data_IF_664898275039
#
_entry.id   IF_664898275039
#
_cell.length_a   1.000
_cell.length_b   1.000
_cell.length_c   1.000
_cell.angle_alpha   90.00
_cell.angle_beta   90.00
_cell.angle_gamma   90.00
#
_symmetry.space_group_name_H-M   'P 1'
#
loop_
_entity.id
_entity.type
_entity.pdbx_description
1 polymer ?
#
# COMPACT_ATOMS: atom_id res chain seq x y z
N UNK A 1 -10.22 0.47 -26.88
CA UNK A 1 -11.65 0.51 -27.07
C UNK A 1 -12.06 1.64 -25.51
N UNK A 2 -12.82 2.72 -26.09
CA UNK A 2 -13.29 3.66 -25.13
C UNK A 2 -14.67 2.63 -24.05
N UNK A 3 -14.23 3.03 -23.11
CA UNK A 3 -15.42 2.46 -21.90
C UNK A 3 -16.29 3.04 -22.36
N UNK A 4 -17.80 2.59 -22.87
CA UNK A 4 -19.35 3.14 -22.73
C UNK A 4 -19.44 4.10 -21.38
N UNK A 5 -19.50 5.37 -22.60
CA UNK A 5 -20.09 6.35 -21.64
C UNK A 5 -21.49 6.00 -20.77
N UNK A 6 -21.53 5.91 -19.75
CA UNK A 6 -22.68 5.26 -18.53
C UNK A 6 -23.88 6.17 -19.41
N UNK A 7 -24.59 5.91 -19.84
CA UNK A 7 -25.72 6.56 -20.25
C UNK A 7 -26.44 6.81 -18.85
N UNK A 8 -26.70 7.75 -18.34
CA UNK A 8 -27.80 8.35 -17.98
C UNK A 8 -29.08 8.41 -18.97
N UNK A 9 -30.21 7.30 -19.05
CA UNK A 9 -31.23 7.10 -19.64
C UNK A 9 -32.37 8.12 -18.88
N UNK A 10 -32.55 9.24 -19.51
CA UNK A 10 -33.47 10.03 -19.08
C UNK A 10 -34.44 10.07 -20.46
N UNK A 11 -35.45 9.95 -20.36
CA UNK A 11 -36.54 9.76 -21.67
C UNK A 11 -37.26 11.13 -21.69
N UNK A 12 -37.23 12.63 -22.63
CA UNK A 12 -38.36 13.47 -22.49
C UNK A 12 -36.85 14.61 -22.91
N UNK A 13 -38.14 15.66 -23.77
CA UNK A 13 -37.45 17.22 -24.15
C UNK A 13 -36.72 17.74 -22.38
N UNK A 14 -35.58 18.83 -23.11
CA UNK A 14 -35.54 19.81 -22.34
C UNK A 14 -36.63 20.41 -21.17
N UNK A 15 -37.80 20.71 -22.18
CA UNK A 15 -38.72 21.83 -21.44
C UNK A 15 -39.64 20.92 -20.64
N UNK A 16 -39.82 19.39 -21.24
CA UNK A 16 -40.90 18.87 -20.48
C UNK A 16 -40.12 18.09 -19.23
N UNK A 17 -38.68 17.57 -19.23
CA UNK A 17 -37.62 17.37 -18.07
C UNK A 17 -37.95 18.56 -16.83
N UNK A 18 -37.50 20.04 -17.45
CA UNK A 18 -37.33 21.14 -16.72
C UNK A 18 -38.50 21.17 -15.65
N UNK A 19 -40.27 21.12 -16.35
CA UNK A 19 -41.19 21.41 -15.99
C UNK A 19 -41.57 20.57 -14.96
N UNK A 20 -41.58 19.46 -15.17
CA UNK A 20 -41.74 18.61 -14.19
C UNK A 20 -40.59 18.47 -12.84
N UNK A 21 -39.35 18.83 -13.16
CA UNK A 21 -38.26 18.54 -12.08
C UNK A 21 -39.01 20.09 -11.32
N UNK A 22 -39.30 21.33 -11.83
CA UNK A 22 -39.56 22.41 -11.11
C UNK A 22 -40.99 22.33 -10.19
N UNK A 23 -42.20 21.41 -10.82
CA UNK A 23 -43.22 20.98 -10.25
C UNK A 23 -42.94 19.71 -8.89
N UNK A 24 -42.17 18.86 -9.12
CA UNK A 24 -41.56 18.58 -8.05
C UNK A 24 -40.64 19.09 -6.89
N UNK A 25 -39.51 20.17 -7.23
CA UNK A 25 -39.32 20.96 -6.27
C UNK A 25 -40.46 21.62 -5.16
N UNK A 26 -41.03 22.56 -6.48
CA UNK A 26 -42.60 23.43 -5.64
C UNK A 26 -43.66 22.46 -4.48
N UNK A 27 -43.76 20.83 -4.93
CA UNK A 27 -44.38 20.00 -4.56
C UNK A 27 -43.71 19.93 -2.86
N UNK A 28 -42.29 19.70 -3.04
CA UNK A 28 -41.27 20.02 -1.76
C UNK A 28 -41.73 20.51 -1.05
N UNK A 29 -40.87 22.06 -1.31
CA UNK A 29 -41.20 23.26 -0.59
C UNK A 29 -42.45 23.86 0.08
N UNK A 30 -43.67 23.33 -0.56
CA UNK A 30 -45.22 23.43 0.11
C UNK A 30 -45.00 22.19 1.32
N UNK A 31 -44.64 20.87 0.82
CA UNK A 31 -44.93 20.23 2.01
C UNK A 31 -43.84 20.57 3.46
N UNK A 32 -43.00 21.20 3.03
CA UNK A 32 -42.12 22.05 4.00
C UNK A 32 -42.54 23.39 4.95
N UNK A 33 -44.06 23.89 4.09
CA UNK A 33 -44.37 25.02 4.50
C UNK A 33 -43.58 26.42 3.98
N UNK A 34 -42.74 26.44 3.05
CA UNK A 34 -41.73 27.31 1.88
C UNK A 34 -42.26 27.14 0.84
N UNK A 35 -43.37 28.96 0.65
CA UNK A 35 -43.69 29.27 -0.51
C UNK A 35 -42.84 29.65 -1.22
N UNK A 36 -41.96 28.86 -2.36
CA UNK A 36 -41.24 29.30 -3.33
C UNK A 36 -41.95 28.49 -4.90
N UNK A 37 -41.75 29.23 -5.93
CA UNK A 37 -43.08 29.10 -6.92
C UNK A 37 -41.83 28.99 -8.41
N UNK A 38 -41.17 27.79 -8.32
CA UNK A 38 -39.58 27.88 -9.65
C UNK A 38 -40.47 27.66 -10.33
N UNK A 39 -41.38 26.88 -10.65
CA UNK A 39 -42.43 26.18 -11.62
C UNK A 39 -42.76 28.19 -12.67
N UNK A 40 -43.45 28.61 -12.11
CA UNK A 40 -44.04 29.93 -12.57
C UNK A 40 -42.56 30.90 -12.77
N UNK A 41 -41.62 31.22 -12.31
CA UNK A 41 -40.09 32.09 -12.69
C UNK A 41 -39.60 31.17 -13.77
N UNK A 42 -39.73 29.75 -14.10
CA UNK A 42 -38.85 29.03 -14.94
C UNK A 42 -39.84 28.91 -16.54
N UNK A 43 -41.29 29.57 -16.33
CA UNK A 43 -42.14 29.19 -17.20
C UNK A 43 -42.18 30.21 -18.50
N UNK A 44 -41.72 31.44 -18.37
CA UNK A 44 -41.31 32.40 -19.33
C UNK A 44 -40.00 32.20 -20.03
N UNK A 45 -38.88 31.52 -19.19
CA UNK A 45 -37.65 31.98 -19.29
C UNK A 45 -37.41 30.90 -20.98
N UNK A 46 -37.84 29.26 -20.30
CA UNK A 46 -38.51 28.28 -21.09
C UNK A 46 -38.98 28.77 -22.14
N UNK A 47 -40.02 29.34 -22.48
CA UNK A 47 -40.61 29.78 -23.40
C UNK A 47 -39.43 30.81 -24.51
N UNK A 48 -38.75 31.45 -23.75
CA UNK A 48 -37.24 32.19 -24.53
C UNK A 48 -36.45 31.87 -24.68
N UNK A 49 -36.61 30.09 -24.66
CA UNK A 49 -34.95 29.58 -24.89
C UNK A 49 -34.24 29.63 -24.29
N UNK A 50 -33.82 30.29 -22.68
CA UNK A 50 -32.88 30.18 -22.08
C UNK A 50 -32.47 29.61 -21.18
N UNK A 51 -32.17 28.67 -21.55
CA UNK A 51 -31.68 27.15 -20.84
C UNK A 51 -31.00 27.37 -19.61
N UNK A 52 -29.74 28.07 -19.81
CA UNK A 52 -28.73 28.53 -18.65
C UNK A 52 -29.56 29.34 -17.67
N UNK A 53 -30.42 30.51 -17.71
CA UNK A 53 -31.34 30.77 -16.44
C UNK A 53 -32.34 29.97 -15.87
N UNK A 54 -33.00 28.91 -16.72
CA UNK A 54 -33.93 28.04 -16.12
C UNK A 54 -33.10 26.84 -15.64
N UNK A 55 -31.66 26.68 -15.81
CA UNK A 55 -30.79 25.59 -14.96
C UNK A 55 -30.62 26.44 -13.68
N UNK A 56 -30.04 27.49 -13.41
CA UNK A 56 -29.44 28.55 -12.57
C UNK A 56 -30.82 28.19 -11.46
N UNK A 57 -32.19 28.48 -11.97
CA UNK A 57 -33.13 28.87 -10.95
C UNK A 57 -33.46 27.29 -10.30
N UNK A 58 -33.25 25.98 -11.19
CA UNK A 58 -33.31 24.95 -10.77
C UNK A 58 -32.28 24.39 -9.57
N UNK A 59 -30.85 25.08 -10.16
CA UNK A 59 -29.91 24.36 -8.85
C UNK A 59 -29.60 25.03 -8.01
N UNK A 60 -30.51 26.06 -8.11
CA UNK A 60 -30.07 26.94 -6.58
C UNK A 60 -31.29 26.53 -5.32
N UNK A 61 -32.34 26.26 -6.17
CA UNK A 61 -34.01 25.54 -5.47
C UNK A 61 -33.14 23.98 -5.30
N UNK A 62 -32.20 23.36 -5.56
CA UNK A 62 -32.15 22.18 -5.44
C UNK A 62 -31.56 21.75 -4.18
N UNK A 63 -31.31 22.33 -3.33
CA UNK A 63 -31.23 21.93 -1.74
C UNK A 63 -32.41 21.41 -1.13
N UNK A 64 -33.49 21.87 -1.49
CA UNK A 64 -34.70 21.25 -1.23
C UNK A 64 -34.57 20.03 -1.50
N UNK A 65 -34.03 19.04 -2.17
CA UNK A 65 -34.28 18.15 -2.43
C UNK A 65 -33.63 16.80 -1.44
N UNK A 66 -32.56 17.44 -0.83
CA UNK A 66 -32.16 17.22 0.67
C UNK A 66 -33.36 16.49 1.47
N UNK A 67 -34.81 16.92 1.01
CA UNK A 67 -35.94 16.40 2.09
C UNK A 67 -36.71 15.85 1.33
N UNK A 68 -36.48 15.30 -0.05
CA UNK A 68 -36.82 13.97 -0.75
C UNK A 68 -37.59 13.06 0.08
N UNK A 69 -37.95 11.93 -0.03
CA UNK A 69 -38.19 11.16 0.74
C UNK A 69 -37.59 9.80 -0.25
N UNK A 70 -36.64 8.89 0.64
CA UNK A 70 -36.31 7.74 0.15
C UNK A 70 -36.85 6.78 -0.43
N UNK A 71 -37.97 6.69 -0.47
CA UNK A 71 -38.83 5.41 -1.20
C UNK A 71 -39.87 5.80 -1.27
N UNK A 72 -40.30 6.33 -2.50
CA UNK A 72 -41.74 6.44 -3.54
C UNK A 72 -41.71 5.50 -4.66
N UNK A 73 -43.34 5.28 -4.76
CA UNK A 73 -43.62 4.71 -5.31
C UNK A 73 -42.54 3.76 -6.58
N UNK A 74 -42.04 4.43 -7.03
CA UNK A 74 -41.35 3.86 -8.36
C UNK A 74 -39.52 4.27 -7.85
N UNK A 75 -38.93 4.01 -6.91
CA UNK A 75 -37.63 3.28 -6.25
C UNK A 75 -37.43 5.26 -5.32
N UNK A 76 -35.49 4.96 -5.44
CA UNK A 76 -35.35 6.09 -4.33
C UNK A 76 -35.66 7.82 -5.22
N UNK A 77 -36.49 8.30 -5.19
CA UNK A 77 -36.95 9.21 -5.70
C UNK A 77 -35.54 10.63 -5.88
N UNK A 78 -34.93 10.50 -4.62
CA UNK A 78 -34.12 11.40 -4.53
C UNK A 78 -32.67 11.01 -5.68
N UNK A 79 -32.62 10.09 -5.52
CA UNK A 79 -31.47 9.73 -6.94
C UNK A 79 -32.11 9.76 -8.14
N UNK A 80 -33.18 9.53 -8.69
CA UNK A 80 -34.16 10.28 -9.85
C UNK A 80 -34.03 11.28 -10.02
N UNK A 81 -34.80 12.34 -9.18
CA UNK A 81 -34.25 13.99 -9.16
C UNK A 81 -33.03 14.50 -10.00
N UNK A 82 -32.16 13.66 -8.72
CA UNK A 82 -30.46 14.40 -9.08
C UNK A 82 -29.94 13.84 -10.60
N UNK A 83 -30.55 12.79 -11.06
CA UNK A 83 -29.86 11.66 -12.43
C UNK A 83 -30.85 13.08 -13.42
N UNK A 84 -31.77 13.22 -12.97
CA UNK A 84 -32.73 14.30 -13.82
C UNK A 84 -32.05 15.85 -14.27
N UNK A 85 -31.64 16.56 -12.80
CA UNK A 85 -31.05 17.38 -12.53
C UNK A 85 -29.83 17.75 -13.65
N UNK A 86 -28.95 16.50 -13.12
CA UNK A 86 -27.61 16.05 -14.02
C UNK A 86 -27.90 15.70 -15.66
N UNK A 87 -28.55 15.00 -15.76
CA UNK A 87 -28.95 15.10 -16.95
C UNK A 87 -29.25 16.50 -17.98
N UNK A 88 -30.14 17.60 -17.60
CA UNK A 88 -30.06 18.63 -17.56
C UNK A 88 -29.12 19.22 -17.71
N UNK A 89 -28.52 19.66 -16.71
CA UNK A 89 -27.27 20.36 -16.69
C UNK A 89 -26.28 19.80 -17.80
N UNK A 90 -26.04 18.49 -18.32
CA UNK A 90 -25.42 18.10 -19.32
C UNK A 90 -25.79 18.59 -20.49
N UNK A 91 -26.88 18.88 -20.91
CA UNK A 91 -27.32 19.61 -22.15
C UNK A 91 -26.83 21.21 -22.05
N UNK A 92 -26.44 21.25 -21.33
CA UNK A 92 -26.15 22.99 -21.15
C UNK A 92 -25.08 22.91 -21.94
N UNK A 93 -24.49 24.33 -22.59
CA UNK A 93 -23.64 24.73 -22.97
C UNK A 93 -22.43 24.43 -22.60
N UNK A 94 -22.36 24.88 -21.09
CA UNK A 94 -21.29 25.07 -19.86
C UNK A 94 -22.04 24.39 -18.45
N UNK A 95 -21.66 23.06 -18.64
CA UNK A 95 -21.98 22.25 -17.88
C UNK A 95 -20.98 22.53 -16.33
N UNK A 96 -20.23 22.88 -16.62
CA UNK A 96 -18.91 23.64 -15.17
C UNK A 96 -19.18 24.11 -14.37
N UNK A 97 -19.94 24.78 -14.52
CA UNK A 97 -20.22 26.55 -13.91
C UNK A 97 -21.80 25.41 -12.80
N UNK A 98 -22.16 24.25 -13.08
CA UNK A 98 -23.21 24.35 -12.67
C UNK A 98 -22.81 23.11 -10.98
N UNK A 99 -21.75 22.57 -11.99
CA UNK A 99 -21.20 21.48 -10.28
C UNK A 99 -20.60 21.64 -9.15
N UNK A 100 -20.10 23.04 -8.67
CA UNK A 100 -19.85 23.21 -7.57
C UNK A 100 -20.58 23.54 -6.54
N UNK A 101 -22.01 24.31 -7.40
CA UNK A 101 -22.93 24.33 -6.51
C UNK A 101 -23.64 23.05 -6.21
N UNK A 102 -23.75 21.99 -7.18
CA UNK A 102 -24.70 20.83 -7.05
C UNK A 102 -23.97 20.19 -5.82
N UNK A 103 -22.09 19.86 -5.62
CA UNK A 103 -21.91 19.32 -5.18
C UNK A 103 -21.82 19.77 -3.54
N UNK A 104 -21.88 21.02 -3.61
CA UNK A 104 -22.18 21.87 -2.68
C UNK A 104 -23.60 21.52 -2.14
N UNK A 105 -24.48 21.64 -2.39
CA UNK A 105 -25.63 21.03 -1.88
C UNK A 105 -25.72 19.61 -1.66
N UNK A 106 -25.13 19.13 -2.53
CA UNK A 106 -24.41 17.47 -2.02
C UNK A 106 -23.88 16.97 -0.57
N UNK A 107 -23.29 17.97 -0.26
CA UNK A 107 -22.48 17.96 1.02
C UNK A 107 -22.97 18.36 2.21
N UNK A 108 -24.58 18.65 2.35
CA UNK A 108 -25.72 19.20 3.22
C UNK A 108 -26.14 17.71 3.57
N UNK A 109 -26.60 17.49 4.93
CA UNK A 109 -26.93 16.22 5.11
C UNK A 109 -28.46 16.04 4.68
N UNK A 110 -28.79 15.11 3.85
CA UNK A 110 -30.23 14.38 3.85
C UNK A 110 -30.71 14.27 5.09
N UNK A 111 -31.81 15.32 5.22
CA UNK A 111 -32.81 15.56 5.82
C UNK A 111 -33.95 14.19 6.32
N UNK A 112 -34.17 13.26 5.04
CA UNK A 112 -35.11 12.72 5.02
C UNK A 112 -35.00 11.24 5.58
N UNK A 113 -33.52 11.31 5.59
CA UNK A 113 -33.17 9.65 5.64
C UNK A 113 -31.32 10.17 6.26
N UNK A 114 -31.39 10.14 7.73
CA UNK A 114 -30.07 10.41 8.28
C UNK A 114 -29.00 9.13 8.29
N UNK A 115 -30.11 7.87 8.28
CA UNK A 115 -28.82 6.23 8.14
C UNK A 115 -28.52 6.24 7.16
N UNK A 116 -28.61 6.22 5.96
CA UNK A 116 -28.32 6.14 4.22
C UNK A 116 -27.98 7.53 3.41
N UNK A 117 -28.07 8.75 4.50
CA UNK A 117 -27.65 9.89 3.69
C UNK A 117 -26.23 9.88 2.50
N UNK A 118 -25.40 9.70 3.51
CA UNK A 118 -24.03 9.46 2.84
C UNK A 118 -24.17 8.46 1.71
N UNK A 119 -24.54 7.50 1.33
CA UNK A 119 -24.38 6.69 0.30
C UNK A 119 -25.64 6.70 -0.55
N UNK A 120 -26.76 7.74 -0.47
CA UNK A 120 -27.16 8.69 -1.59
C UNK A 120 -26.87 9.32 -2.04
N UNK A 121 -25.90 10.20 -1.30
CA UNK A 121 -24.90 10.95 -2.02
C UNK A 121 -23.73 10.83 -2.88
N UNK A 122 -23.43 9.52 -2.24
CA UNK A 122 -22.44 8.98 -2.86
C UNK A 122 -22.61 8.37 -4.37
N UNK A 123 -23.40 8.20 -4.28
CA UNK A 123 -24.50 7.02 -5.79
C UNK A 123 -24.30 8.47 -7.01
N UNK A 124 -25.08 9.65 -6.25
CA UNK A 124 -24.78 10.69 -6.91
C UNK A 124 -23.80 11.22 -7.31
N UNK A 125 -22.85 11.53 -6.48
CA UNK A 125 -21.34 12.28 -7.33
C UNK A 125 -21.05 11.26 -8.01
N UNK A 126 -21.27 9.86 -8.13
CA UNK A 126 -20.28 8.84 -8.54
C UNK A 126 -21.13 8.63 -9.95
N UNK A 127 -22.39 8.96 -9.87
CA UNK A 127 -23.34 9.29 -11.47
C UNK A 127 -21.89 10.55 -12.12
N UNK A 128 -22.42 11.67 -11.12
CA UNK A 128 -21.45 12.86 -11.98
C UNK A 128 -20.48 12.54 -12.57
N UNK A 129 -19.65 11.57 -11.72
CA UNK A 129 -18.11 11.62 -11.85
C UNK A 129 -18.42 10.55 -13.10
N UNK A 130 -18.93 9.43 -13.53
CA UNK A 130 -18.87 8.93 -14.52
C UNK A 130 -19.52 9.45 -15.54
N UNK A 131 -20.35 10.23 -15.74
CA UNK A 131 -20.90 10.98 -17.11
C UNK A 131 -19.64 11.91 -17.26
N UNK A 132 -19.43 12.22 -16.60
CA UNK A 132 -18.25 13.52 -17.41
C UNK A 132 -17.21 12.87 -18.60
N UNK A 133 -16.81 13.42 -18.97
CA UNK A 133 -15.38 13.47 -20.31
C UNK A 133 -14.40 12.58 -19.01
N UNK A 134 -13.25 11.82 -19.53
CA UNK A 134 -12.27 11.49 -18.77
C UNK A 134 -11.10 12.77 -18.81
N UNK A 135 -11.22 13.44 -19.91
CA UNK A 135 -10.36 14.72 -19.88
C UNK A 135 -10.85 16.17 -18.89
N UNK A 136 -12.36 16.08 -18.55
CA UNK A 136 -12.71 17.45 -18.08
C UNK A 136 -11.88 17.32 -16.72
N UNK A 137 -11.56 18.71 -15.90
CA UNK A 137 -10.99 18.76 -15.06
C UNK A 137 -11.93 18.91 -13.56
N UNK A 138 -13.42 19.44 -14.11
CA UNK A 138 -14.22 18.70 -13.24
C UNK A 138 -14.08 17.64 -12.59
N UNK A 139 -13.90 16.72 -13.27
CA UNK A 139 -13.99 15.66 -12.52
C UNK A 139 -12.91 15.15 -10.83
N UNK A 140 -11.86 16.19 -10.72
CA UNK A 140 -11.03 16.27 -9.82
C UNK A 140 -11.56 16.97 -8.15
N UNK A 141 -12.43 18.04 -8.75
CA UNK A 141 -13.17 18.35 -7.90
C UNK A 141 -14.44 17.83 -7.11
N UNK A 142 -15.00 16.65 -8.00
CA UNK A 142 -16.53 15.97 -8.02
C UNK A 142 -15.33 14.76 -6.97
N UNK A 143 -14.14 14.47 -7.64
CA UNK A 143 -13.50 13.60 -6.19
C UNK A 143 -13.26 14.53 -5.08
N UNK A 144 -12.42 15.21 -5.18
CA UNK A 144 -12.55 15.85 -3.39
C UNK A 144 -13.66 15.67 -3.20
N UNK A 145 -14.43 16.14 -3.63
CA UNK A 145 -16.34 16.17 -2.92
C UNK A 145 -16.52 15.19 -2.38
N UNK A 146 -16.12 14.36 -3.24
CA UNK A 146 -16.54 12.26 -2.94
C UNK A 146 -15.62 12.14 -1.54
N UNK A 147 -14.40 12.63 -1.61
CA UNK A 147 -13.69 12.38 -0.47
C UNK A 147 -13.71 12.92 0.94
N UNK A 148 -14.48 14.06 0.62
CA UNK A 148 -14.63 14.91 2.06
C UNK A 148 -16.24 14.54 2.61
N UNK A 149 -16.52 13.48 1.56
CA UNK A 149 -18.19 13.05 2.08
C UNK A 149 -18.19 11.56 2.67
N UNK A 150 -16.94 10.86 2.22
CA UNK A 150 -16.11 9.47 2.73
C UNK A 150 -16.48 10.04 4.00
N UNK A 151 -15.06 10.76 4.26
CA UNK A 151 -14.65 11.29 5.66
C UNK A 151 -15.96 11.52 6.74
N UNK A 152 -16.86 11.70 6.05
CA UNK A 152 -17.99 11.79 7.27
C UNK A 152 -18.20 10.27 7.82
N UNK A 153 -18.28 9.39 6.78
CA UNK A 153 -19.02 8.35 6.97
C UNK A 153 -17.91 7.23 7.01
N UNK A 154 -16.84 6.81 7.99
CA UNK A 154 -16.06 5.93 8.24
C UNK A 154 -15.91 4.40 7.44
N UNK A 155 -17.34 3.86 7.16
CA UNK A 155 -17.59 3.05 6.20
C UNK A 155 -17.31 2.83 4.88
N UNK A 156 -17.38 4.02 4.23
CA UNK A 156 -17.08 4.04 2.56
C UNK A 156 -16.01 3.68 2.25
N UNK A 157 -14.93 4.18 3.02
CA UNK A 157 -13.54 3.82 2.11
C UNK A 157 -13.35 2.11 1.53
N UNK A 158 -13.85 1.05 1.92
CA UNK A 158 -13.45 0.10 1.13
C UNK A 158 -13.61 -0.01 -0.67
N UNK A 159 -15.07 0.83 -0.65
CA UNK A 159 -15.57 0.94 -2.07
C UNK A 159 -14.70 2.14 -2.78
N UNK A 160 -13.49 2.76 -2.01
CA UNK A 160 -12.72 3.87 -3.19
C UNK A 160 -11.09 2.81 -3.68
N UNK A 161 -11.18 1.98 -2.07
CA UNK A 161 -9.86 1.18 -2.92
C UNK A 161 -9.67 0.70 -4.27
N UNK A 162 -10.34 -0.16 -4.99
CA UNK A 162 -10.26 -0.44 -5.95
C UNK A 162 -10.18 0.81 -7.49
N UNK A 163 -10.80 1.64 -7.09
CA UNK A 163 -11.03 3.24 -8.04
C UNK A 163 -9.57 3.93 -7.94
N UNK A 164 -8.68 3.66 -6.32
CA UNK A 164 -7.49 4.33 -6.33
C UNK A 164 -6.09 3.63 -7.01
N UNK A 165 -6.53 2.19 -7.01
CA UNK A 165 -5.34 1.83 -8.60
C UNK A 165 -5.62 2.88 -9.95
N UNK A 166 -6.45 3.03 -9.91
CA UNK A 166 -6.44 4.12 -11.26
C UNK A 166 -6.38 5.67 -11.30
N UNK A 167 -6.03 6.11 -10.03
CA UNK A 167 -5.84 7.27 -10.04
C UNK A 167 -4.66 8.15 -10.05
N UNK A 168 -3.73 7.02 -10.59
CA UNK A 168 -2.77 7.53 -11.33
C UNK A 168 -2.58 7.99 -12.94
N UNK A 169 -3.10 6.96 -13.64
CA UNK A 169 -4.05 7.53 -14.63
C UNK A 169 -4.51 8.06 -15.08
N UNK A 170 -5.85 8.83 -13.80
CA UNK A 170 -6.62 10.12 -13.91
C UNK A 170 -5.82 11.33 -14.04
N UNK A 171 -4.77 11.45 -13.29
CA UNK A 171 -4.22 12.38 -13.17
C UNK A 171 -3.29 12.88 -14.09
N UNK A 172 -3.17 11.85 -14.87
CA UNK A 172 -2.32 11.84 -16.08
C UNK A 172 -3.67 12.43 -17.03
N UNK A 173 -4.66 11.59 -17.46
CA UNK A 173 -5.86 12.62 -18.02
C UNK A 173 -6.05 13.58 -18.10
N UNK A 174 -6.00 14.39 -16.77
CA UNK A 174 -6.65 15.94 -16.18
C UNK A 174 -5.92 16.66 -16.27
N UNK A 175 -4.24 16.41 -16.63
CA UNK A 175 -3.17 17.53 -16.69
C UNK A 175 -2.47 18.55 -15.69
N UNK A 176 -3.33 17.91 -14.34
CA UNK A 176 -3.03 18.53 -13.02
C UNK A 176 -1.39 18.88 -13.11
N UNK A 177 -1.87 20.10 -12.22
CA UNK A 177 -0.34 21.13 -11.47
C UNK A 177 -0.02 19.38 -10.23
N UNK A 178 1.61 19.76 -9.94
CA UNK A 178 1.93 19.13 -9.15
C UNK A 178 1.13 19.41 -7.10
N UNK A 179 0.87 20.75 -7.08
CA UNK A 179 0.31 21.17 -6.27
C UNK A 179 -1.07 20.57 -5.99
N UNK A 180 -1.81 20.29 -6.97
CA UNK A 180 -3.15 20.07 -7.01
C UNK A 180 -3.05 18.16 -6.61
N UNK A 181 -2.53 17.72 -7.33
CA UNK A 181 -2.13 16.28 -7.04
C UNK A 181 -1.56 16.22 -5.39
N UNK A 182 -0.87 16.93 -4.70
CA UNK A 182 -0.56 17.26 -3.63
C UNK A 182 -1.85 17.00 -3.00
N UNK A 183 -2.80 17.86 -2.85
CA UNK A 183 -3.79 18.08 -1.99
C UNK A 183 -4.91 16.92 -2.16
N UNK A 184 -4.96 16.24 -3.14
CA UNK A 184 -5.79 15.15 -3.42
C UNK A 184 -5.03 13.88 -2.96
N UNK A 185 -3.78 13.54 -3.06
CA UNK A 185 -3.35 12.41 -2.02
C UNK A 185 -3.28 12.91 -0.40
N UNK A 186 -3.68 14.04 -0.22
CA UNK A 186 -3.15 14.62 1.31
C UNK A 186 -5.03 14.11 1.91
N UNK A 187 -5.74 14.05 0.75
CA UNK A 187 -7.36 14.31 1.52
C UNK A 187 -7.32 12.47 1.15
N UNK A 188 -6.78 11.88 0.47
CA UNK A 188 -6.77 10.64 0.65
C UNK A 188 -6.38 9.59 1.76
N UNK A 189 -5.00 10.21 1.99
CA UNK A 189 -4.47 9.97 3.19
C UNK A 189 -5.22 10.33 4.46
N UNK A 190 -5.96 11.34 4.77
CA UNK A 190 -6.43 11.65 5.30
C UNK A 190 -7.74 10.91 5.79
N UNK A 191 -8.92 10.33 4.54
CA UNK A 191 -9.78 8.99 4.61
C UNK A 191 -9.25 8.09 5.04
N UNK A 192 -8.40 7.64 4.40
CA UNK A 192 -7.61 6.22 5.11
C UNK A 192 -7.80 6.39 6.26
N UNK A 193 -6.39 7.97 6.96
CA UNK A 193 -6.40 7.34 8.59
C UNK A 193 -8.03 7.55 9.41
N UNK A 194 -8.51 7.71 8.75
CA UNK A 194 -10.06 8.16 9.59
C UNK A 194 -10.69 6.97 9.64
N UNK A 195 -10.21 5.97 8.23
CA UNK A 195 -10.81 4.71 8.09
C UNK A 195 -10.22 3.67 9.14
N UNK A 196 -8.88 3.82 9.81
CA UNK A 196 -7.91 2.74 10.08
C UNK A 196 -7.33 2.21 9.47
N UNK A 197 -7.08 2.49 8.20
CA UNK A 197 -6.16 1.94 7.05
C UNK A 197 -4.42 2.86 7.14
N UNK A 198 -3.92 2.65 8.26
CA UNK A 198 -2.87 3.33 8.73
C UNK A 198 -1.83 3.07 7.04
N UNK A 199 -1.86 1.70 6.58
CA UNK A 199 -1.21 1.44 5.51
C UNK A 199 -1.32 2.10 4.14
N UNK A 200 -2.35 2.02 3.76
CA UNK A 200 -3.04 2.93 2.61
C UNK A 200 -2.58 4.52 3.07
N UNK A 201 -2.87 5.05 4.02
CA UNK A 201 -2.41 6.39 4.58
C UNK A 201 -1.46 6.48 4.37
N UNK A 202 -0.37 6.14 4.77
CA UNK A 202 0.96 5.75 4.45
C UNK A 202 1.79 6.39 3.01
N UNK A 203 1.21 5.50 2.46
CA UNK A 203 1.72 4.97 1.39
C UNK A 203 1.44 6.79 0.48
N UNK A 204 0.37 6.94 0.23
CA UNK A 204 -0.42 8.17 0.10
C UNK A 204 0.26 9.28 0.33
N UNK A 205 0.70 9.73 1.70
CA UNK A 205 1.42 10.83 2.11
C UNK A 205 2.52 10.81 1.52
N UNK A 206 3.50 9.56 1.08
CA UNK A 206 4.82 9.36 0.70
C UNK A 206 4.54 10.11 -0.83
N UNK A 207 3.30 9.39 -1.18
CA UNK A 207 3.49 10.17 -2.60
C UNK A 207 3.01 11.55 -2.84
N UNK A 208 2.46 11.75 -1.22
CA UNK A 208 2.22 13.29 -1.80
C UNK A 208 3.63 13.90 -1.21
N UNK A 209 4.64 13.64 -0.62
CA UNK A 209 5.99 14.01 -0.32
C UNK A 209 6.69 14.39 -1.58
N UNK A 210 6.62 12.92 -2.44
CA UNK A 210 7.31 12.74 -3.58
C UNK A 210 7.14 13.95 -4.79
N UNK A 211 5.71 14.66 -4.26
CA UNK A 211 5.81 15.84 -5.24
C UNK A 211 6.46 16.84 -4.82
N UNK A 212 6.90 17.19 -3.70
CA UNK A 212 7.81 18.14 -3.40
C UNK A 212 9.21 17.75 -3.15
N UNK A 213 9.73 17.67 -4.12
CA UNK A 213 10.93 17.51 -4.19
C UNK A 213 12.11 18.22 -4.35
N UNK A 214 11.78 19.44 -5.15
CA UNK A 214 11.79 20.47 -5.83
C UNK A 214 13.02 21.19 -4.74
N UNK A 215 14.18 21.46 -4.64
CA UNK A 215 14.97 21.94 -3.30
C UNK A 215 14.42 23.52 -2.70
N UNK A 216 13.38 24.27 -3.84
CA UNK A 216 12.89 25.31 -3.55
C UNK A 216 12.13 24.93 -2.10
N UNK A 217 11.07 23.88 -2.51
CA UNK A 217 9.67 23.96 -2.22
C UNK A 217 10.05 23.02 -1.06
N UNK A 218 10.91 22.59 -1.07
CA UNK A 218 11.52 21.33 0.03
C UNK A 218 11.62 21.95 1.47
N UNK A 219 12.45 23.14 1.55
CA UNK A 219 12.57 23.74 2.59
C UNK A 219 11.31 25.07 3.44
N UNK A 220 10.45 24.93 2.69
CA UNK A 220 9.01 25.42 3.31
C UNK A 220 8.61 24.87 4.41
N UNK A 221 7.77 25.83 5.56
CA UNK A 221 7.23 25.29 6.83
C UNK A 221 6.05 24.53 6.26
N UNK A 222 5.70 23.99 4.93
CA UNK A 222 4.49 23.40 4.92
C UNK A 222 4.55 22.11 4.60
N UNK A 223 6.33 21.60 4.08
CA UNK A 223 6.93 20.88 3.65
C UNK A 223 7.38 19.93 4.96
N UNK A 224 7.68 20.68 6.08
CA UNK A 224 8.33 20.34 7.18
C UNK A 224 7.33 19.44 8.09
N UNK A 225 6.23 20.54 7.88
CA UNK A 225 5.01 20.07 8.99
C UNK A 225 4.39 17.89 7.80
N UNK A 226 4.53 18.15 6.76
CA UNK A 226 3.59 17.19 6.08
C UNK A 226 5.23 15.92 6.32
N UNK A 227 6.25 16.44 6.19
CA UNK A 227 7.19 15.48 6.39
C UNK A 227 7.68 15.18 8.17
N UNK A 228 7.05 16.00 8.89
CA UNK A 228 6.89 15.67 10.68
C UNK A 228 5.06 14.71 10.35
N UNK A 229 4.26 14.78 9.87
CA UNK A 229 3.33 14.09 9.86
C UNK A 229 3.75 12.63 9.26
N UNK A 230 4.53 12.38 8.21
CA UNK A 230 4.89 11.37 7.72
C UNK A 230 5.98 10.70 8.62
N UNK A 231 6.41 11.28 9.22
CA UNK A 231 7.52 10.23 9.75
C UNK A 231 6.92 10.45 11.50
N UNK A 232 5.95 10.74 12.19
CA UNK A 232 5.05 9.85 13.17
C UNK A 232 4.15 9.47 12.42
N UNK A 233 3.87 8.93 11.26
CA UNK A 233 3.05 8.21 10.79
C UNK A 233 3.58 6.71 10.88
N UNK A 234 5.21 6.88 9.82
CA UNK A 234 5.64 5.67 9.97
C UNK A 234 6.62 5.27 11.20
N UNK A 235 6.65 6.16 12.32
CA UNK A 235 6.95 5.42 13.52
C UNK A 235 6.07 5.07 14.48
N UNK A 236 5.24 5.72 14.25
CA UNK A 236 3.41 4.82 15.14
C UNK A 236 3.43 3.73 14.44
N UNK A 237 3.62 3.15 12.72
CA UNK A 237 2.86 2.28 12.17
C UNK A 237 3.31 0.79 12.40
N UNK A 238 3.34 -0.29 13.30
CA UNK A 238 3.91 -0.84 13.86
C UNK A 238 4.51 -2.01 12.57
N UNK A 239 4.06 -2.05 11.50
CA UNK A 239 4.17 -2.95 10.46
C UNK A 239 5.66 -2.39 9.57
N UNK A 240 5.96 -1.10 9.10
CA UNK A 240 6.83 0.00 9.08
C UNK A 240 8.06 0.03 9.53
N UNK A 241 9.28 -0.61 9.06
CA UNK A 241 10.71 -1.02 9.52
C UNK A 241 11.09 -0.23 8.38
N UNK A 242 10.57 0.18 7.19
CA UNK A 242 12.16 0.40 6.09
C UNK A 242 11.59 1.67 6.24
N UNK A 243 13.00 2.79 6.22
CA UNK A 243 12.75 3.92 6.51
C UNK A 243 13.82 4.53 4.95
N UNK A 244 14.28 3.79 4.40
CA UNK A 244 14.87 3.91 3.52
C UNK A 244 14.47 4.66 2.35
N UNK A 245 12.81 5.05 1.77
CA UNK A 245 12.11 5.89 1.07
C UNK A 245 12.11 7.27 1.83
N UNK A 246 11.79 7.25 3.13
CA UNK A 246 11.53 8.26 3.61
C UNK A 246 13.16 9.48 3.99
N UNK A 247 14.24 8.40 4.12
CA UNK A 247 15.70 9.63 3.61
C UNK A 247 15.98 9.88 3.02
N UNK A 248 15.59 9.28 1.87
CA UNK A 248 15.83 9.84 0.66
C UNK A 248 15.37 11.13 -0.02
N UNK A 249 14.07 11.15 0.47
CA UNK A 249 13.35 12.69 0.57
C UNK A 249 14.12 13.86 0.44
N UNK A 250 14.14 14.61 -0.41
CA UNK A 250 15.40 16.37 0.02
C UNK A 250 14.31 16.90 1.20
N UNK A 251 12.72 16.82 0.66
CA UNK A 251 11.69 17.54 2.63
C UNK A 251 12.32 17.24 3.52
N UNK A 252 13.01 15.08 3.66
CA UNK A 252 13.38 15.10 5.16
C UNK A 252 14.64 15.43 5.39
N UNK A 253 15.81 15.46 4.35
CA UNK A 253 16.89 15.99 4.34
C UNK A 253 16.90 17.25 5.02
N UNK A 254 16.33 18.22 4.36
CA UNK A 254 15.57 19.77 4.66
C UNK A 254 15.68 19.81 6.62
N UNK A 255 15.08 18.91 6.65
CA UNK A 255 14.51 18.61 8.20
C UNK A 255 15.68 18.91 9.23
N UNK A 256 17.04 18.29 9.05
CA UNK A 256 18.16 18.19 9.75
C UNK A 256 18.34 19.89 10.67
N UNK A 257 17.90 21.08 9.24
CA UNK A 257 18.25 22.22 9.69
C UNK A 257 17.60 22.73 10.03
N UNK A 258 15.75 22.81 10.09
CA UNK A 258 14.97 23.34 10.57
C UNK A 258 14.46 22.37 12.17
N UNK A 259 14.10 21.08 12.00
CA UNK A 259 14.19 20.29 13.75
C UNK A 259 15.22 19.09 13.64
N UNK A 260 15.91 19.21 14.25
CA UNK A 260 17.02 18.24 14.72
C UNK A 260 16.45 17.49 14.94
N UNK A 261 15.56 17.25 16.12
CA UNK A 261 15.21 16.31 16.91
C UNK A 261 14.92 14.87 16.19
N UNK A 262 13.65 15.57 14.91
CA UNK A 262 12.76 14.93 14.17
C UNK A 262 14.14 13.79 13.29
N UNK A 263 15.05 14.26 12.83
CA UNK A 263 16.08 14.19 11.93
C UNK A 263 16.98 12.75 12.62
N UNK A 264 17.19 13.63 14.01
CA UNK A 264 18.01 12.87 15.20
C UNK A 264 17.22 11.52 15.30
N UNK A 265 16.27 11.30 15.14
CA UNK A 265 15.09 9.86 15.64
C UNK A 265 15.34 9.17 14.63
N UNK A 266 15.17 9.89 13.11
CA UNK A 266 14.92 9.32 12.00
C UNK A 266 16.50 8.15 11.91
N UNK A 267 17.49 8.71 11.66
CA UNK A 267 19.25 8.38 11.93
C UNK A 267 19.08 7.64 12.59
N UNK A 268 18.81 7.35 13.89
CA UNK A 268 18.30 6.06 15.26
C UNK A 268 17.81 5.08 14.57
N UNK A 269 16.52 4.97 13.79
CA UNK A 269 16.00 4.03 13.35
C UNK A 269 16.50 3.37 12.43
N UNK A 270 17.39 4.39 11.38
CA UNK A 270 18.28 3.55 9.94
C UNK A 270 19.42 3.23 10.24
N UNK A 271 20.06 3.34 11.29
CA UNK A 271 21.65 3.44 11.65
C UNK A 271 22.18 2.40 13.48
N UNK A 272 21.06 3.43 13.64
CA UNK A 272 22.02 2.64 15.36
C UNK A 272 21.14 1.68 16.11
N UNK A 273 21.75 1.71 17.07
CA UNK A 273 21.27 0.88 18.34
C UNK A 273 19.80 1.23 19.74
N UNK A 274 19.49 0.08 19.99
CA UNK A 274 18.48 0.42 21.13
C UNK A 274 19.11 0.97 22.12
N UNK A 275 20.62 1.01 22.41
CA UNK A 275 20.98 1.71 23.49
C UNK A 275 21.39 3.79 22.93
N UNK A 276 20.92 3.80 21.80
CA UNK A 276 21.31 5.08 21.32
C UNK A 276 20.16 5.72 21.53
N UNK A 277 18.99 4.58 21.16
CA UNK A 277 17.78 5.12 20.93
C UNK A 277 17.04 5.38 22.71
N UNK A 278 17.91 4.60 23.65
CA UNK A 278 17.72 4.78 25.36
C UNK A 278 18.32 6.33 25.40
N UNK A 279 19.20 6.39 24.85
CA UNK A 279 20.18 7.69 25.51
C UNK A 279 18.93 8.86 24.91
N UNK A 280 19.18 9.04 23.82
CA UNK A 280 17.87 10.27 23.05
C UNK A 280 16.67 9.90 23.73
N UNK A 281 15.57 8.89 24.20
CA UNK A 281 14.47 9.22 24.93
C UNK A 281 14.65 9.53 26.20
N UNK A 282 15.94 9.42 26.89
CA UNK A 282 16.13 10.05 28.09
C UNK A 282 16.50 11.39 28.33
N UNK A 283 17.18 11.79 27.14
CA UNK A 283 17.98 13.80 26.95
C UNK A 283 16.26 14.27 26.48
N UNK A 284 15.48 13.57 25.89
CA UNK A 284 14.43 14.62 25.32
C UNK A 284 12.82 13.65 25.34
N UNK A 285 12.94 13.82 26.84
CA UNK A 285 11.61 12.98 26.83
C UNK A 285 10.41 13.88 26.63
N UNK A 286 10.64 15.56 26.79
CA UNK A 286 9.57 16.69 26.79
C UNK A 286 9.48 16.62 24.72
N UNK A 287 10.18 16.39 24.24
CA UNK A 287 10.22 16.04 22.56
C UNK A 287 8.71 15.00 22.37
N UNK A 288 9.31 13.29 22.84
CA UNK A 288 8.27 12.32 22.92
C UNK A 288 7.15 12.34 23.16
N UNK A 289 6.66 13.16 24.28
CA UNK A 289 5.39 13.57 25.08
C UNK A 289 4.41 14.74 24.28
N UNK A 290 5.56 15.25 23.84
CA UNK A 290 4.31 16.44 22.67
C UNK A 290 4.43 15.88 21.62
N UNK A 291 5.38 14.79 21.16
CA UNK A 291 5.25 14.41 19.47
C UNK A 291 4.31 13.35 19.27
N UNK A 292 3.32 12.80 20.28
CA UNK A 292 2.39 12.12 20.13
C UNK A 292 2.70 10.53 19.72
N UNK A 293 3.88 10.07 19.93
CA UNK A 293 4.85 8.73 19.61
C UNK A 293 4.58 8.35 20.77
N UNK A 294 4.36 7.04 20.47
CA UNK A 294 4.09 5.56 21.64
C UNK A 294 5.26 5.50 22.12
N UNK A 295 5.94 5.90 23.22
CA UNK A 295 7.09 5.17 23.64
C UNK A 295 7.22 4.03 23.64
N UNK A 296 6.44 3.22 24.05
CA UNK A 296 6.68 1.92 24.17
C UNK A 296 6.21 0.72 22.49
N UNK A 297 5.45 1.61 22.00
CA UNK A 297 5.46 1.15 20.83
C UNK A 297 7.14 1.55 19.76
N UNK A 298 7.53 2.35 19.95
CA UNK A 298 8.78 2.42 19.37
C UNK A 298 9.75 2.31 20.46
N UNK A 299 10.34 1.81 21.26
CA UNK A 299 10.62 0.72 22.05
C UNK A 299 10.85 -0.40 21.26
N UNK A 300 9.64 -1.02 21.11
CA UNK A 300 9.36 -2.79 20.92
C UNK A 300 10.03 -2.56 19.37
N UNK A 301 9.60 -1.53 18.11
CA UNK A 301 10.41 -1.47 17.50
C UNK A 301 11.53 -1.39 16.95
N UNK A 302 12.69 -0.83 17.99
CA UNK A 302 14.00 -0.76 18.33
C UNK A 302 14.31 -1.92 18.81
N UNK A 303 13.55 -2.52 19.18
CA UNK A 303 14.09 -3.82 19.91
C UNK A 303 14.57 -4.62 18.49
N UNK A 304 12.93 -5.17 17.34
CA UNK A 304 13.11 -5.63 16.75
C UNK A 304 13.97 -5.66 15.34
N UNK A 305 14.39 -4.23 15.35
CA UNK A 305 14.92 -3.89 14.32
C UNK A 305 16.57 -3.98 14.99
N UNK A 306 17.13 -3.56 16.13
CA UNK A 306 18.14 -4.12 16.67
C UNK A 306 18.23 -5.62 16.41
N UNK A 307 17.50 -6.68 16.89
CA UNK A 307 17.43 -7.80 16.50
C UNK A 307 18.15 -8.18 15.53
N UNK A 308 17.12 -7.67 14.13
CA UNK A 308 17.27 -7.75 12.64
C UNK A 308 19.09 -7.17 12.30
N UNK A 309 19.18 -6.23 12.94
CA UNK A 309 20.59 -5.77 12.75
C UNK A 309 21.84 -6.45 12.91
N UNK A 310 21.59 -7.27 14.28
CA UNK A 310 22.51 -8.03 15.09
C UNK A 310 22.46 -9.43 13.99
N UNK A 311 21.17 -10.13 13.20
CA UNK A 311 21.56 -11.39 12.45
C UNK A 311 21.89 -11.12 11.02
N UNK A 312 21.61 -9.88 10.50
CA UNK A 312 22.36 -9.72 9.65
C UNK A 312 23.95 -9.37 9.49
N UNK A 313 23.85 -8.65 10.81
CA UNK A 313 25.62 -8.90 11.13
C UNK A 313 25.96 -10.31 10.74
N UNK A 314 25.36 -11.06 11.80
CA UNK A 314 25.89 -12.66 11.99
C UNK A 314 25.36 -13.77 10.59
N UNK A 315 25.59 -13.28 9.19
CA UNK A 315 24.70 -13.95 7.91
C UNK A 315 25.89 -14.56 7.75
N UNK A 316 27.38 -14.63 8.17
CA UNK A 316 28.23 -15.55 8.12
C UNK A 316 28.33 -16.90 8.91
N UNK A 317 28.26 -16.69 10.35
CA UNK A 317 28.17 -18.05 11.32
C UNK A 317 26.64 -18.15 11.51
N UNK A 318 25.33 -17.64 10.57
CA UNK A 318 24.46 -18.20 10.65
C UNK A 318 23.68 -18.59 11.66
N UNK A 319 24.33 -18.31 12.71
CA UNK A 319 24.10 -19.11 14.44
C UNK A 319 24.44 -17.69 15.40
N UNK A 320 23.00 -17.52 16.37
CA UNK A 320 23.21 -16.09 17.05
C UNK A 320 22.86 -16.98 18.78
N UNK A 321 23.81 -16.59 19.70
CA UNK A 321 23.35 -16.91 20.69
C UNK A 321 22.42 -16.45 21.67
N UNK A 322 21.28 -16.64 22.45
CA UNK A 322 20.56 -16.47 23.10
C UNK A 322 21.14 -15.17 23.82
N UNK A 323 22.37 -15.22 25.10
CA UNK A 323 23.13 -14.28 25.61
C UNK A 323 23.40 -12.75 24.94
N UNK A 324 24.25 -13.32 23.55
CA UNK A 324 24.31 -11.96 22.61
C UNK A 324 22.88 -11.14 22.44
N UNK A 325 21.68 -12.05 22.21
CA UNK A 325 20.35 -11.44 22.12
C UNK A 325 19.86 -10.57 23.21
N UNK A 326 19.99 -11.42 24.04
CA UNK A 326 19.36 -11.07 25.66
C UNK A 326 20.51 -9.78 26.05
N UNK A 327 21.40 -9.45 25.74
CA UNK A 327 22.60 -8.37 26.12
C UNK A 327 22.41 -6.96 25.30
N UNK A 328 22.10 -7.24 23.99
CA UNK A 328 21.53 -6.57 22.67
C UNK A 328 20.65 -5.83 22.84
N UNK A 329 19.69 -6.62 23.64
CA UNK A 329 17.79 -6.45 23.35
C UNK A 329 17.80 -5.43 24.88
N UNK A 330 18.56 -5.63 26.25
CA UNK A 330 18.59 -5.54 27.37
C UNK A 330 17.54 -6.03 28.16
N UNK A 331 16.86 -7.37 27.66
CA UNK A 331 15.77 -8.03 28.13
C UNK A 331 17.03 -9.63 28.85
N UNK A 332 15.51 -10.17 29.49
CA UNK A 332 16.22 -11.31 30.11
C UNK A 332 16.43 -12.51 29.32
N UNK A 333 16.60 -13.74 29.34
CA UNK A 333 17.65 -14.45 28.79
C UNK A 333 15.90 -15.79 28.28
N UNK A 334 14.96 -15.16 29.04
CA UNK A 334 13.34 -15.86 29.27
C UNK A 334 12.65 -15.67 27.96
N UNK A 335 13.08 -13.69 28.13
CA UNK A 335 12.31 -13.30 27.30
C UNK A 335 12.77 -13.35 25.69
N UNK A 336 13.84 -13.98 25.25
CA UNK A 336 14.41 -14.01 24.05
C UNK A 336 13.68 -14.70 22.91
N UNK A 337 13.15 -15.56 23.58
CA UNK A 337 12.11 -16.58 23.04
C UNK A 337 11.41 -15.85 21.81
N UNK A 338 10.16 -14.94 22.68
CA UNK A 338 9.19 -14.10 22.71
C UNK A 338 9.72 -13.61 21.03
N UNK A 339 10.94 -12.48 21.67
CA UNK A 339 11.79 -11.50 20.86
C UNK A 339 11.62 -11.80 19.60
N UNK A 340 12.48 -13.34 19.57
CA UNK A 340 12.84 -13.66 18.15
C UNK A 340 11.21 -13.92 17.22
N UNK A 341 10.53 -14.54 18.21
CA UNK A 341 8.89 -15.35 17.45
C UNK A 341 8.39 -13.75 16.81
N UNK A 342 8.87 -13.02 17.46
CA UNK A 342 7.59 -11.68 16.98
C UNK A 342 8.90 -10.69 16.08
N UNK A 343 9.77 -11.03 16.00
CA UNK A 343 10.80 -10.46 14.66
C UNK A 343 10.57 -11.37 13.77
N UNK A 344 10.44 -12.85 13.91
CA UNK A 344 9.66 -13.60 12.86
C UNK A 344 8.87 -13.28 12.13
N UNK A 345 7.67 -13.12 12.87
CA UNK A 345 6.24 -12.89 13.05
C UNK A 345 6.27 -11.11 11.78
N UNK A 346 6.99 -10.36 12.17
CA UNK A 346 7.27 -9.02 11.71
C UNK A 346 7.91 -9.45 9.99
N UNK A 347 8.53 -10.58 9.59
CA UNK A 347 9.72 -10.47 8.43
C UNK A 347 10.50 -10.17 8.15
N UNK A 348 11.00 -9.67 9.65
CA UNK A 348 12.32 -8.91 9.41
C UNK A 348 13.51 -10.35 9.42
N UNK A 349 13.44 -11.12 9.83
CA UNK A 349 14.23 -12.36 10.14
C UNK A 349 13.08 -13.69 10.09
N UNK A 350 14.21 -14.53 9.40
CA UNK A 350 13.75 -16.54 8.90
C UNK A 350 14.89 -16.78 9.41
N UNK A 351 13.88 -18.14 10.10
CA UNK A 351 15.12 -18.79 10.90
C UNK A 351 14.45 -19.90 11.81
N UNK A 352 15.47 -20.75 12.43
CA UNK A 352 14.54 -21.74 13.51
C UNK A 352 15.54 -21.46 14.98
N UNK A 353 14.52 -21.64 16.11
CA UNK A 353 14.93 -21.66 17.28
C UNK A 353 15.37 -23.00 17.90
N UNK A 354 17.20 -23.43 18.39
CA UNK A 354 17.28 -24.63 19.43
C UNK A 354 16.82 -24.14 20.56
N UNK A 355 16.59 -24.83 21.37
CA UNK A 355 15.90 -24.76 22.63
C UNK A 355 16.95 -25.12 23.45
N UNK A 356 17.70 -26.08 23.11
CA UNK A 356 18.51 -26.61 23.81
C UNK A 356 20.06 -26.48 23.55
N UNK A 357 20.39 -26.16 22.69
CA UNK A 357 21.56 -25.02 22.30
C UNK A 357 21.27 -23.79 22.53
N UNK A 358 20.50 -22.99 22.97
CA UNK A 358 20.08 -21.86 23.31
C UNK A 358 20.71 -20.85 22.31
N UNK A 359 20.43 -21.06 20.69
CA UNK A 359 21.21 -20.50 19.85
C UNK A 359 19.76 -20.26 18.67
N UNK A 360 19.84 -19.08 17.92
CA UNK A 360 18.90 -19.25 16.77
C UNK A 360 19.85 -19.33 15.64
N UNK A 361 19.00 -20.23 15.31
CA UNK A 361 19.69 -20.30 13.59
C UNK A 361 19.05 -19.75 12.32
N UNK A 362 19.97 -18.54 11.89
CA UNK A 362 19.61 -17.69 10.31
C UNK A 362 19.30 -18.30 9.16
N UNK A 363 18.14 -18.08 8.63
CA UNK A 363 18.19 -18.84 7.27
C UNK A 363 18.45 -17.07 6.19
N UNK A 364 17.40 -15.96 6.81
CA UNK A 364 17.56 -14.74 6.20
C UNK A 364 17.27 -13.78 7.36
N UNK A 365 17.56 -12.89 6.82
CA UNK A 365 18.14 -11.39 7.88
C UNK A 365 17.60 -10.53 6.93
N UNK A 366 16.71 -9.24 7.29
CA UNK A 366 16.63 -7.94 6.41
C UNK A 366 17.45 -6.82 6.76
N UNK A 367 18.46 -6.66 5.93
CA UNK A 367 19.33 -5.18 6.06
C UNK A 367 18.00 -4.00 6.12
N UNK A 368 18.47 -3.22 7.26
CA UNK A 368 17.49 -1.43 7.66
C UNK A 368 18.46 -1.22 6.36
N UNK A 369 19.23 -0.72 6.12
CA UNK A 369 20.50 0.22 4.99
C UNK A 369 21.00 -0.82 4.50
N UNK A 370 20.31 -0.45 2.79
CA UNK A 370 21.05 -1.46 1.64
C UNK A 370 21.80 -0.70 0.79
N UNK A 371 23.04 -0.54 1.30
CA UNK A 371 24.17 -0.08 0.47
C UNK A 371 25.19 -0.06 -0.32
N UNK A 372 26.49 0.40 -0.52
CA UNK A 372 27.07 -0.28 -1.94
C UNK A 372 27.88 -1.51 -0.68
N UNK A 373 28.23 -1.31 -0.29
CA UNK A 373 28.93 -3.01 0.61
C UNK A 373 28.16 -3.92 0.51
N UNK A 374 26.64 -4.20 0.67
CA UNK A 374 25.63 -5.10 0.30
C UNK A 374 25.75 -5.19 -0.98
N UNK A 375 25.90 -4.80 -2.15
CA UNK A 375 25.45 -4.28 -3.24
C UNK A 375 27.04 -5.76 -3.44
N UNK A 376 28.03 -5.29 -3.42
CA UNK A 376 29.00 -6.02 -3.78
C UNK A 376 29.14 -6.98 -2.75
N UNK A 377 29.12 -7.38 -1.84
CA UNK A 377 28.96 -8.78 -1.53
C UNK A 377 27.80 -9.71 -2.49
N UNK A 378 26.34 -9.18 -3.11
CA UNK A 378 25.52 -10.05 -3.65
C UNK A 378 26.21 -10.32 -4.76
N UNK A 379 26.85 -9.23 -5.39
CA UNK A 379 27.97 -9.05 -6.54
C UNK A 379 28.66 -10.39 -6.78
N UNK A 380 29.74 -10.58 -5.56
CA UNK A 380 30.59 -11.59 -5.27
C UNK A 380 29.83 -12.87 -4.94
N UNK A 381 28.50 -12.77 -4.78
CA UNK A 381 28.06 -14.24 -4.43
C UNK A 381 27.30 -14.67 -5.41
N UNK A 382 27.07 -13.74 -6.08
CA UNK A 382 26.49 -14.07 -7.82
C UNK A 382 27.31 -14.60 -8.80
N UNK A 383 28.41 -13.81 -8.94
CA UNK A 383 29.67 -14.54 -9.65
C UNK A 383 30.27 -15.46 -9.07
N UNK A 384 30.68 -16.14 -7.55
CA UNK A 384 30.68 -17.19 -7.20
C UNK A 384 29.76 -18.40 -7.69
N UNK A 385 28.46 -18.51 -7.53
CA UNK A 385 27.73 -19.20 -8.10
C UNK A 385 27.62 -19.04 -10.04
N UNK A 386 27.72 -18.60 -10.54
CA UNK A 386 27.69 -17.89 -11.65
C UNK A 386 28.66 -18.96 -12.03
N UNK A 387 29.95 -19.04 -11.58
CA UNK A 387 31.35 -19.98 -11.52
C UNK A 387 31.19 -21.58 -11.61
N UNK A 388 30.26 -21.55 -10.83
CA UNK A 388 29.63 -23.08 -9.80
C UNK A 388 28.98 -23.47 -11.12
N UNK A 389 27.47 -22.74 -11.33
CA UNK A 389 27.16 -23.30 -12.52
C UNK A 389 27.73 -23.42 -14.14
N UNK A 390 28.76 -23.10 -14.65
CA UNK A 390 29.69 -23.11 -15.58
C UNK A 390 30.42 -24.24 -15.12
N UNK A 391 30.95 -24.71 -13.93
CA UNK A 391 31.25 -25.82 -13.31
C UNK A 391 30.65 -27.31 -13.51
N UNK A 392 29.51 -26.83 -13.37
CA UNK A 392 28.52 -28.08 -12.72
C UNK A 392 27.75 -28.48 -14.91
N UNK A 393 27.80 -27.02 -15.46
CA UNK A 393 27.93 -27.36 -16.90
C UNK A 393 28.91 -27.88 -17.79
N UNK A 394 30.10 -27.68 -17.49
CA UNK A 394 31.20 -28.85 -17.81
C UNK A 394 31.20 -29.73 -17.55
N UNK A 395 30.78 -30.03 -16.23
CA UNK A 395 30.85 -31.77 -16.21
C UNK A 395 29.84 -32.70 -16.75
N UNK A 396 28.47 -31.81 -16.42
CA UNK A 396 27.49 -32.67 -17.14
C UNK A 396 27.59 -32.84 -18.93
N UNK A 397 28.53 -31.50 -19.25
CA UNK A 397 28.95 -32.03 -20.93
C UNK A 397 29.92 -33.02 -20.92
N UNK A 398 30.79 -32.77 -19.80
CA UNK A 398 31.96 -34.38 -20.37
C UNK A 398 31.41 -35.11 -19.63
N UNK A 399 30.23 -35.62 -18.91
CA UNK A 399 29.85 -36.61 -18.69
C UNK A 399 28.97 -37.15 -20.03
N UNK A 400 27.99 -36.24 -20.53
CA UNK A 400 27.36 -36.42 -21.77
C UNK A 400 27.70 -37.61 -22.91
N UNK A 401 29.39 -36.59 -23.53
CA UNK A 401 30.30 -36.91 -23.86
C UNK A 401 30.76 -38.40 -23.85
N UNK A 402 30.68 -38.71 -22.44
CA UNK A 402 31.55 -39.52 -21.89
C UNK A 402 30.48 -41.24 -22.30
N UNK A 403 29.33 -40.68 -21.75
CA UNK A 403 28.27 -40.84 -21.81
C UNK A 403 28.17 -42.13 -23.30
N UNK A 404 27.75 -41.02 -24.79
CA UNK A 404 28.14 -41.44 -25.59
C UNK A 404 29.00 -42.22 -26.44
N UNK A 405 30.14 -41.79 -25.84
CA UNK A 405 31.32 -42.69 -26.10
C UNK A 405 31.22 -44.20 -25.73
N UNK A 406 30.52 -44.24 -24.68
CA UNK A 406 30.68 -45.39 -24.25
C UNK A 406 29.41 -46.68 -24.78
N UNK A 407 28.04 -45.90 -25.37
CA UNK A 407 27.07 -46.11 -26.05
C UNK A 407 27.76 -46.38 -27.33
N UNK A 408 28.72 -45.92 -27.90
CA UNK A 408 29.17 -45.83 -28.69
C UNK A 408 30.12 -47.45 -29.60
N UNK A 409 30.81 -47.24 -28.32
CA UNK A 409 31.78 -48.38 -27.79
C UNK A 409 30.71 -49.97 -27.58
N UNK A 410 29.77 -49.97 -26.66
CA UNK A 410 28.92 -50.47 -26.34
C UNK A 410 28.36 -51.34 -28.13
N UNK A 411 28.03 -50.07 -28.80
CA UNK A 411 27.67 -50.04 -30.13
C UNK A 411 28.35 -50.98 -30.94
N UNK A 412 29.27 -50.98 -31.14
CA UNK A 412 30.56 -51.39 -31.82
C UNK A 412 30.93 -52.70 -31.73
N UNK A 413 30.41 -53.50 -30.21
CA UNK A 413 30.77 -54.73 -30.18
C UNK A 413 31.69 -54.84 -28.73
N UNK A 414 32.51 -54.04 -28.60
CA UNK A 414 33.87 -54.74 -28.02
C UNK A 414 33.35 -55.10 -26.22
N UNK A 415 32.18 -55.55 -25.92
CA UNK A 415 31.28 -55.61 -24.99
C UNK A 415 30.67 -57.40 -24.57
N UNK A 416 31.89 -58.38 -25.26
CA UNK A 416 31.87 -59.77 -24.44
C UNK A 416 32.79 -60.07 -24.93
N UNK A 417 33.85 -60.73 -23.95
CA UNK A 417 35.20 -61.62 -24.18
C UNK A 417 35.97 -62.09 -23.38
N UNK A 418 35.74 -62.22 -21.80
CA UNK A 418 36.34 -62.49 -20.99
C UNK A 418 36.10 -64.00 -20.67
N UNK A 419 35.87 -65.21 -21.65
CA UNK A 419 35.69 -66.48 -21.65
C UNK A 419 36.89 -66.97 -20.91
N UNK A 420 36.56 -67.68 -19.83
CA UNK A 420 37.34 -69.23 -18.99
C UNK A 420 38.25 -69.44 -20.40
N UNK A 421 40.01 -69.45 -19.83
CA UNK A 421 40.79 -71.03 -20.48
C UNK A 421 41.41 -71.41 -19.49
N UNK A 422 41.29 -72.72 -19.23
CA UNK A 422 41.75 -73.25 -18.13
C UNK A 422 43.17 -74.12 -18.25
N UNK A 423 44.24 -73.97 -17.63
CA UNK A 423 44.96 -75.49 -17.37
C UNK A 423 46.48 -74.46 -17.55
N UNK A 424 47.66 -74.80 -16.51
CA UNK A 424 48.39 -75.59 -16.26
C UNK A 424 49.67 -74.95 -15.30
N UNK A 425 49.82 -75.64 -13.85
CA UNK A 425 51.11 -75.73 -13.74
C UNK A 425 52.23 -74.96 -12.61
N UNK A 426 52.04 -74.80 -11.45
CA UNK A 426 52.78 -74.83 -10.27
C UNK A 426 53.55 -73.86 -9.82
N UNK A 427 53.42 -73.25 -8.94
CA UNK A 427 54.27 -72.38 -7.93
C UNK A 427 53.90 -71.87 -6.91
N UNK A 428 54.47 -72.82 -5.57
CA UNK A 428 53.74 -72.67 -3.97
C UNK A 428 54.00 -71.54 -3.39
N UNK A 429 53.17 -71.68 -2.57
CA UNK A 429 53.89 -69.95 -1.26
C UNK A 429 52.67 -68.89 -1.28
N UNK A 430 52.00 -68.36 0.00
CA UNK A 430 51.70 -69.25 1.30
C UNK A 430 50.89 -67.61 2.38
N UNK A 431 49.98 -68.49 2.81
CA UNK A 431 49.67 -67.17 3.78
C UNK A 431 48.99 -65.58 4.52
N UNK A 432 48.27 -65.50 4.50
CA UNK A 432 47.26 -65.43 5.91
C UNK A 432 45.92 -64.65 5.62
N UNK A 433 45.00 -65.09 5.83
CA UNK A 433 43.84 -64.66 6.41
C UNK A 433 43.65 -63.32 7.69
N UNK A 434 42.73 -62.52 7.19
CA UNK A 434 42.40 -61.64 7.95
C UNK A 434 40.93 -60.77 8.09
N UNK A 435 40.06 -61.34 8.67
CA UNK A 435 38.80 -61.01 8.43
C UNK A 435 38.40 -59.93 10.12
N UNK A 436 37.80 -58.78 9.90
CA UNK A 436 36.98 -57.75 11.05
C UNK A 436 36.05 -57.45 10.19
N UNK A 437 34.43 -57.98 10.66
CA UNK A 437 33.59 -56.71 10.16
C UNK A 437 33.21 -55.83 11.75
N UNK A 438 32.64 -55.23 11.43
CA UNK A 438 31.87 -53.72 12.42
C UNK A 438 30.27 -53.41 12.02
N UNK A 439 29.87 -54.00 11.91
CA UNK A 439 28.46 -53.29 12.15
C UNK A 439 28.05 -51.51 13.25
N UNK A 440 27.68 -50.77 12.41
CA UNK A 440 27.59 -49.45 13.48
C UNK A 440 25.85 -49.20 12.98
N UNK A 441 25.39 -49.09 14.09
CA UNK A 441 23.85 -48.57 14.47
C UNK A 441 23.54 -47.34 13.60
N UNK A 442 22.76 -46.78 12.94
CA UNK A 442 21.89 -45.79 12.58
C UNK A 442 20.84 -45.58 13.66
N UNK A 443 20.88 -44.34 14.50
CA UNK A 443 19.96 -43.33 15.49
C UNK A 443 19.71 -42.24 14.67
N UNK A 444 18.16 -42.36 14.52
CA UNK A 444 17.41 -41.54 14.03
C UNK A 444 16.29 -41.04 15.14
N UNK A 445 17.17 -39.47 15.57
CA UNK A 445 16.49 -38.61 16.17
C UNK A 445 15.42 -37.63 15.57
N UNK A 446 14.16 -37.71 16.07
CA UNK A 446 12.67 -36.87 15.47
C UNK A 446 13.05 -35.66 15.66
N UNK A 447 12.71 -34.62 14.75
CA UNK A 447 13.11 -33.30 14.85
C UNK A 447 11.23 -32.96 14.19
N UNK A 448 10.76 -32.38 15.21
CA UNK A 448 9.02 -32.04 15.14
C UNK A 448 9.16 -30.80 13.95
N UNK A 449 8.50 -30.72 12.82
CA UNK A 449 8.43 -29.72 12.14
C UNK A 449 7.18 -28.54 12.56
N UNK A 450 6.72 -27.73 13.09
CA UNK A 450 6.45 -26.97 12.78
C UNK A 450 5.91 -25.50 11.45
N UNK A 451 4.67 -25.79 10.53
CA UNK A 451 4.97 -24.45 9.76
C UNK A 451 4.29 -23.50 10.49
#
# INVERSE_FOLDING_TARGET
MPAPTNTLIVEGSFEELADELATYLDGLSSAQGQSTSVQSEIQPQLQEGKKEDVLKKLVTASPILSTAPERGEFGTEFLAAYNQLVHLVRQAPKPEMFLPKICTNLSNPVTSSPHNSVGLQLNVLTTIFNTLPSSSEARYHILLAILTLIRKSTQSFELLRPQLKTLDLWLQNWDIDKEDARKLYLAISDVASDSGDDAQSYAYLLRALRTIQDSDEASTPEASKLSIKALTSALNAPSTFDFSDLTSLDSIQALRKSESDWFDLLEIFSTEVLDDFLDFASSHTDFLNKSGLGRETLETKMRLLTLSSLAAGASQSRTLPYATIAKALRIEVSEVERWVIDVIRAGLVEGKLSQSGQTFLIHRATYRVFGEHQWREVAARLDMWKRSLEGVLRVLGEQKREFVADKEREARGEGEGRGFERGGRGGRGGYRGGRGGGERREERGEAVEVE
#
